data_IF_400766460439
#
_entry.id   IF_400766460439
#
_cell.length_a   1.000
_cell.length_b   1.000
_cell.length_c   1.000
_cell.angle_alpha   90.00
_cell.angle_beta   90.00
_cell.angle_gamma   90.00
#
_symmetry.space_group_name_H-M   'P 1'
#
loop_
_entity.id
_entity.type
_entity.pdbx_description
1 polymer ?
#
# COMPACT_ATOMS: atom_id res chain seq x y z
N UNK A 1 8.77 -9.94 -1.93
CA UNK A 1 7.04 -9.57 -2.04
C UNK A 1 6.79 -11.32 -2.08
N UNK A 2 5.69 -11.59 -0.65
CA UNK A 2 5.27 -12.95 -0.74
C UNK A 2 3.97 -13.09 -1.09
N UNK A 3 3.52 -14.05 -1.96
CA UNK A 3 2.15 -14.45 -2.24
C UNK A 3 1.86 -15.31 -1.04
N UNK A 4 0.86 -15.45 -0.31
CA UNK A 4 0.14 -16.16 0.56
C UNK A 4 -0.44 -17.27 0.26
N UNK A 5 -0.25 -18.43 1.11
CA UNK A 5 -0.47 -19.16 0.88
C UNK A 5 -1.86 -20.12 0.64
N UNK A 6 -2.93 -19.02 0.95
CA UNK A 6 -4.36 -19.36 1.15
C UNK A 6 -5.08 -17.59 1.10
N UNK A 7 -6.08 -17.01 1.21
CA UNK A 7 -6.90 -15.91 1.11
C UNK A 7 -6.80 -15.66 2.32
N UNK A 8 -6.43 -14.59 3.06
CA UNK A 8 -6.25 -14.04 4.38
C UNK A 8 -7.89 -13.66 4.56
N UNK A 9 -8.22 -14.12 5.75
CA UNK A 9 -9.50 -13.38 6.51
C UNK A 9 -9.40 -12.01 6.69
N UNK A 10 -10.55 -11.28 6.84
CA UNK A 10 -10.36 -9.83 7.01
C UNK A 10 -9.51 -9.44 8.06
N UNK A 11 -9.56 -9.94 9.49
CA UNK A 11 -8.50 -9.77 10.51
C UNK A 11 -7.11 -9.72 10.06
N UNK A 12 -6.66 -10.72 9.44
CA UNK A 12 -5.33 -10.88 8.84
C UNK A 12 -4.84 -9.77 7.75
N UNK A 13 -5.74 -9.68 6.92
CA UNK A 13 -5.67 -8.42 5.72
C UNK A 13 -5.62 -7.17 6.81
N UNK A 14 -6.61 -6.84 7.98
CA UNK A 14 -6.07 -5.75 8.78
C UNK A 14 -4.97 -5.40 9.29
N UNK A 15 -4.32 -6.52 9.53
CA UNK A 15 -3.00 -7.03 10.97
C UNK A 15 -2.15 -6.54 9.75
N UNK A 16 -2.00 -6.95 8.79
CA UNK A 16 -0.78 -6.87 7.84
C UNK A 16 -0.57 -5.72 7.02
N UNK A 17 -2.11 -5.17 6.67
CA UNK A 17 -2.08 -3.80 5.98
C UNK A 17 -1.47 -2.56 7.27
N UNK A 18 -2.30 -2.77 8.37
CA UNK A 18 -2.11 -1.93 9.78
C UNK A 18 -0.43 -1.97 9.86
N UNK A 19 0.39 -3.36 10.25
CA UNK A 19 1.91 -3.59 10.18
C UNK A 19 2.60 -3.08 9.08
N UNK A 20 2.10 -3.07 8.11
CA UNK A 20 2.61 -2.32 6.86
C UNK A 20 3.13 -1.03 6.24
N UNK A 21 1.48 -0.26 7.05
CA UNK A 21 1.75 1.30 6.90
C UNK A 21 2.42 1.94 8.14
N UNK A 22 2.50 1.20 9.27
CA UNK A 22 3.63 1.65 10.47
C UNK A 22 4.90 1.39 9.72
N UNK A 23 5.38 0.66 9.69
CA UNK A 23 6.74 0.33 8.62
C UNK A 23 6.78 1.78 7.81
N UNK A 24 5.90 1.92 6.83
CA UNK A 24 6.53 2.75 5.60
C UNK A 24 6.00 3.85 7.34
N UNK A 25 5.22 4.39 7.77
CA UNK A 25 5.00 5.69 8.44
C UNK A 25 6.91 6.00 8.99
N UNK A 26 7.40 5.09 9.19
CA UNK A 26 8.73 5.11 10.24
C UNK A 26 9.97 5.16 9.04
N UNK A 27 9.91 5.02 8.33
CA UNK A 27 10.65 4.91 6.83
C UNK A 27 11.23 3.82 6.23
N UNK A 28 10.41 2.80 5.88
CA UNK A 28 10.54 1.98 5.62
C UNK A 28 10.73 2.31 4.41
N UNK A 29 11.20 1.21 3.18
CA UNK A 29 11.34 1.47 1.84
C UNK A 29 9.90 0.64 1.35
N UNK A 30 9.86 1.34 0.35
CA UNK A 30 8.38 1.24 -0.77
C UNK A 30 8.80 0.46 -1.79
N UNK A 31 7.79 -0.28 -1.83
CA UNK A 31 7.68 -1.29 -3.06
C UNK A 31 6.32 -0.57 -3.85
N UNK A 32 5.37 -0.19 -3.84
CA UNK A 32 4.56 0.53 -4.74
C UNK A 32 5.66 1.81 -6.02
N UNK A 33 5.47 1.91 -7.12
CA UNK A 33 5.90 2.89 -7.75
C UNK A 33 5.12 4.05 -7.76
N UNK A 34 5.97 4.97 -7.80
CA UNK A 34 5.17 6.62 -7.44
C UNK A 34 4.27 6.62 -8.40
N UNK A 35 4.04 6.42 -10.06
CA UNK A 35 3.74 6.37 -11.01
C UNK A 35 2.29 5.51 -11.00
N UNK A 36 2.27 4.17 -10.21
CA UNK A 36 1.08 3.40 -9.88
C UNK A 36 0.40 3.64 -8.17
N UNK A 37 1.01 4.35 -7.65
CA UNK A 37 0.17 5.31 -6.48
C UNK A 37 -0.57 6.41 -7.23
N UNK A 38 0.44 7.11 -8.01
CA UNK A 38 -0.54 8.10 -8.99
C UNK A 38 -1.96 7.69 -9.62
N UNK A 39 -1.65 6.46 -10.45
CA UNK A 39 -2.40 5.92 -11.47
C UNK A 39 -4.06 5.84 -10.36
N UNK A 40 -3.96 5.54 -9.38
CA UNK A 40 -4.81 4.77 -8.40
C UNK A 40 -5.24 5.30 -7.48
N UNK A 41 -4.81 6.55 -7.04
CA UNK A 41 -5.21 7.66 -6.04
C UNK A 41 -5.90 8.89 -6.76
N UNK A 42 -5.77 9.17 -8.87
CA UNK A 42 -5.79 10.04 -9.08
C UNK A 42 -6.91 10.88 -8.97
N UNK A 43 -8.17 10.01 -8.97
CA UNK A 43 -9.63 10.49 -8.98
C UNK A 43 -9.90 10.85 -7.41
N UNK A 44 -8.93 10.65 -6.86
CA UNK A 44 -9.75 10.74 -5.13
C UNK A 44 -8.40 12.55 -4.72
N UNK A 45 -6.98 12.52 -5.54
CA UNK A 45 -6.74 13.30 -5.22
C UNK A 45 -6.96 14.86 -5.94
N UNK A 46 -7.58 14.95 -7.63
CA UNK A 46 -8.60 15.73 -7.94
C UNK A 46 -9.62 15.78 -7.11
N UNK A 47 -10.06 15.06 -6.63
CA UNK A 47 -11.32 15.48 -5.62
C UNK A 47 -11.21 16.31 -4.41
N UNK A 48 -9.95 16.21 -3.92
CA UNK A 48 -9.41 16.42 -2.89
C UNK A 48 -9.22 18.24 -3.46
N UNK A 49 -8.10 18.37 -3.83
CA UNK A 49 -6.95 19.35 -4.18
C UNK A 49 -6.77 20.04 -5.42
N UNK A 50 -8.33 19.73 -6.60
CA UNK A 50 -8.62 19.74 -7.92
C UNK A 50 -7.62 19.55 -8.78
N UNK A 51 -7.69 19.65 -10.23
CA UNK A 51 -7.23 19.28 -11.56
C UNK A 51 -5.50 19.36 -11.53
N UNK A 52 -5.41 20.81 -10.89
CA UNK A 52 -3.62 21.34 -11.09
C UNK A 52 -2.94 21.02 -10.17
N UNK A 53 -3.46 20.99 -8.74
CA UNK A 53 -3.09 20.46 -7.46
C UNK A 53 -2.82 18.84 -7.53
N UNK A 54 -3.75 18.14 -7.85
CA UNK A 54 -3.27 16.30 -8.13
C UNK A 54 -2.60 16.20 -8.98
N UNK A 55 -1.46 16.90 -9.86
CA UNK A 55 -0.52 16.56 -10.77
C UNK A 55 1.02 16.61 -10.19
N UNK A 56 0.78 16.99 -9.11
CA UNK A 56 2.05 17.99 -8.40
C UNK A 56 1.85 16.96 -6.58
N UNK A 57 0.57 16.69 -6.78
CA UNK A 57 0.89 16.38 -5.21
C UNK A 57 1.49 14.75 -5.36
N UNK A 58 2.09 14.27 -3.97
CA UNK A 58 2.62 13.34 -3.89
C UNK A 58 1.80 12.11 -2.85
N UNK A 59 0.98 10.82 -3.34
CA UNK A 59 0.79 9.86 -2.06
C UNK A 59 1.27 9.40 -1.04
N UNK A 60 1.36 10.24 -0.17
CA UNK A 60 2.10 10.00 1.12
C UNK A 60 1.33 9.32 2.04
N UNK A 61 0.24 8.79 1.83
CA UNK A 61 -0.67 8.50 3.41
C UNK A 61 -0.05 6.89 3.43
N UNK A 62 0.26 6.54 4.30
CA UNK A 62 0.95 5.14 4.71
C UNK A 62 -0.13 3.94 4.53
N UNK A 63 -1.00 4.47 4.94
CA UNK A 63 -2.43 3.65 4.97
C UNK A 63 -2.79 3.11 3.57
N UNK A 64 -2.85 3.90 2.43
CA UNK A 64 -2.97 4.15 1.08
C UNK A 64 -1.85 3.14 0.14
N UNK A 65 -0.63 3.43 0.61
CA UNK A 65 0.22 2.88 -0.12
C UNK A 65 0.44 0.88 0.44
N UNK A 66 0.63 0.97 1.96
CA UNK A 66 -0.12 -0.77 2.32
C UNK A 66 -1.00 -1.09 1.40
N UNK A 67 -1.95 -0.27 0.94
CA UNK A 67 -2.97 -0.97 0.70
C UNK A 67 -3.06 -1.39 -1.07
N UNK A 68 -1.98 -0.76 -1.17
CA UNK A 68 -1.74 -0.75 -2.52
C UNK A 68 -0.92 -2.15 -2.87
N UNK A 69 -0.06 -1.96 -1.90
CA UNK A 69 1.43 -2.97 -1.75
C UNK A 69 0.45 -4.16 -2.01
N UNK A 70 -0.60 -4.44 -0.22
CA UNK A 70 -1.39 -5.73 -0.55
C UNK A 70 -1.85 -6.15 -1.23
N UNK A 71 -2.54 -5.48 -2.15
CA UNK A 71 -3.46 -5.99 -3.57
C UNK A 71 -2.33 -6.50 -4.65
N UNK A 72 -0.94 -5.78 -4.53
CA UNK A 72 -0.36 -6.17 -5.34
C UNK A 72 0.48 -7.35 -5.09
N UNK A 73 0.38 -7.69 -4.18
CA UNK A 73 1.29 -8.82 -3.10
C UNK A 73 2.38 -8.31 -3.01
N UNK A 74 2.87 -6.92 -3.05
CA UNK A 74 3.70 -6.06 -2.59
C UNK A 74 4.63 -6.07 -1.24
N UNK A 75 3.67 -6.83 -0.16
CA UNK A 75 4.23 -6.67 0.91
C UNK A 75 5.35 -7.71 1.18
N UNK A 76 6.76 -7.56 2.06
CA UNK A 76 7.53 -8.41 2.48
C UNK A 76 7.21 -9.34 3.83
N UNK A 77 5.89 -9.20 4.27
CA UNK A 77 5.59 -9.84 5.61
C UNK A 77 4.34 -10.49 5.16
N UNK A 78 4.02 -11.71 5.70
CA UNK A 78 2.74 -12.27 6.09
C UNK A 78 2.39 -13.37 7.51
N UNK A 79 0.96 -14.09 7.58
CA UNK A 79 1.04 -14.53 8.43
C UNK A 79 1.37 -16.12 8.79
N UNK A 80 1.55 -16.57 7.54
CA UNK A 80 2.34 -17.71 7.73
C UNK A 80 3.76 -17.99 7.25
N UNK A 81 4.37 -18.93 7.97
CA UNK A 81 5.94 -18.96 7.70
C UNK A 81 5.80 -19.26 6.23
N UNK A 82 7.16 -18.34 5.57
CA UNK A 82 7.52 -18.98 4.50
C UNK A 82 8.60 -19.96 4.43
N UNK A 83 8.30 -21.39 3.98
CA UNK A 83 9.28 -22.00 3.42
C UNK A 83 10.07 -21.81 2.63
N UNK A 84 11.62 -21.54 3.14
CA UNK A 84 12.38 -21.11 1.55
C UNK A 84 12.54 -22.28 0.85
#
# INVERSE_FOLDING_TARGET
MVKPIRPHTRFEKARIIGSRALQISMGAPLYATEEELRLNFRDELIALYGVEEANIRFVLDPLKIATLEYEKHLIPIDVDPHLD
#
